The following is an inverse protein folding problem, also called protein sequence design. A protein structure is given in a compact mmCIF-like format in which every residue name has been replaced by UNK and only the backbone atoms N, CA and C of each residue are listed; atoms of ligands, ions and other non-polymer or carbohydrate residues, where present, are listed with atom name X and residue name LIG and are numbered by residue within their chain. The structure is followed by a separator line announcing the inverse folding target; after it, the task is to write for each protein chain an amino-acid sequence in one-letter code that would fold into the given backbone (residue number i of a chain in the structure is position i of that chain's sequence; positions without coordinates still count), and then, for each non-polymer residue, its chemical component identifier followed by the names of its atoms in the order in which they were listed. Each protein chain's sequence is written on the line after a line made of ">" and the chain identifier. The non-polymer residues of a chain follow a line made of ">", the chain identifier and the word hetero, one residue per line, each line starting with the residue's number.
data_IF_876145772108
#
_entry.id   IF_876145772108
#
_cell.length_a   1.000
_cell.length_b   1.000
_cell.length_c   1.000
_cell.angle_alpha   90.00
_cell.angle_beta   90.00
_cell.angle_gamma   90.00
#
_symmetry.space_group_name_H-M   'P 1'
#
loop_
_entity.id
_entity.type
_entity.pdbx_description
1 polymer ?
#
# COMPACT_ATOMS: atom_id res chain seq x y z
N UNK A 1 8.54 -14.74 12.82
CA UNK A 1 9.61 -13.59 12.38
C UNK A 1 9.50 -12.35 11.39
N UNK A 2 8.12 -11.71 11.72
CA UNK A 2 7.53 -9.93 11.15
C UNK A 2 7.86 -10.31 9.78
N UNK A 3 7.82 -10.75 8.58
CA UNK A 3 8.66 -9.96 7.19
C UNK A 3 8.33 -8.64 7.58
N UNK A 4 9.28 -7.27 7.42
CA UNK A 4 9.31 -6.31 7.33
C UNK A 4 8.75 -5.55 6.33
N UNK A 5 8.65 -6.69 4.60
CA UNK A 5 7.69 -5.75 3.47
C UNK A 5 6.10 -5.74 4.24
N UNK A 6 5.79 -7.00 4.70
CA UNK A 6 4.58 -7.42 5.53
C UNK A 6 4.13 -6.04 6.40
N UNK A 7 4.80 -5.53 7.35
CA UNK A 7 4.54 -5.05 8.23
C UNK A 7 4.26 -3.51 7.14
N UNK A 8 5.25 -2.79 6.32
CA UNK A 8 5.27 -1.81 5.73
C UNK A 8 4.35 -1.77 4.86
N UNK A 9 3.20 -2.79 4.12
CA UNK A 9 2.34 -2.85 2.97
C UNK A 9 1.50 -2.29 3.72
N UNK A 10 1.57 -2.90 5.39
CA UNK A 10 0.05 -2.99 6.03
C UNK A 10 0.15 -1.03 6.29
N UNK A 11 1.36 -0.86 6.73
CA UNK A 11 1.72 0.72 7.12
C UNK A 11 1.01 1.62 6.12
N UNK A 12 1.63 0.99 4.62
CA UNK A 12 1.05 1.89 3.24
C UNK A 12 -0.39 1.72 2.87
N UNK A 13 -0.81 0.70 3.17
CA UNK A 13 -2.44 0.97 2.94
C UNK A 13 -3.52 1.62 4.37
N UNK A 14 -2.65 1.44 5.39
CA UNK A 14 -3.27 2.55 6.31
C UNK A 14 -2.91 3.87 5.97
N UNK A 15 -1.74 4.26 5.01
CA UNK A 15 -1.70 5.09 4.92
C UNK A 15 -2.40 6.34 3.93
N UNK A 16 -2.56 5.06 2.82
CA UNK A 16 -3.86 5.20 1.61
C UNK A 16 -4.84 5.51 1.96
N UNK A 17 -5.54 4.79 3.13
CA UNK A 17 -7.12 4.94 3.58
C UNK A 17 -7.89 5.31 2.60
N UNK A 18 -8.71 5.92 2.55
CA UNK A 18 -9.83 6.02 1.28
C UNK A 18 -9.62 6.18 -0.23
N UNK A 19 -8.55 6.54 -0.27
CA UNK A 19 -7.84 7.13 -1.48
C UNK A 19 -7.02 8.43 -1.36
N UNK A 20 -6.36 8.09 -2.20
CA UNK A 20 -4.82 9.52 -2.43
C UNK A 20 -4.65 9.27 -4.09
N UNK A 21 -3.90 10.49 -4.17
CA UNK A 21 -3.29 10.88 -5.82
C UNK A 21 -2.29 10.04 -5.96
N UNK A 22 -2.22 8.60 -7.07
CA UNK A 22 -1.36 7.95 -7.32
C UNK A 22 0.52 8.81 -7.26
N UNK A 23 0.40 10.32 -8.15
CA UNK A 23 1.55 10.87 -7.58
C UNK A 23 1.91 11.35 -6.39
N UNK A 24 1.09 11.19 -5.52
CA UNK A 24 1.99 11.28 -4.27
C UNK A 24 1.74 9.68 -3.80
N UNK A 25 1.42 9.14 -3.52
CA UNK A 25 1.56 7.68 -3.36
C UNK A 25 3.04 6.94 -4.11
N UNK A 26 3.46 7.36 -5.05
CA UNK A 26 4.71 7.19 -6.17
C UNK A 26 5.75 8.03 -5.24
N UNK A 27 5.64 9.27 -4.92
CA UNK A 27 6.72 9.97 -4.51
C UNK A 27 7.00 9.75 -3.17
N UNK A 28 5.77 9.60 -2.02
CA UNK A 28 6.45 8.79 -0.52
C UNK A 28 6.79 7.65 -1.02
N UNK A 29 6.31 6.44 -1.87
CA UNK A 29 6.87 5.61 -2.16
C UNK A 29 8.14 5.26 -2.69
N UNK A 30 8.69 6.29 -3.54
CA UNK A 30 10.03 6.35 -4.40
C UNK A 30 11.37 7.16 -3.04
N UNK A 31 10.75 7.81 -1.52
CA UNK A 31 12.01 8.37 -1.33
C UNK A 31 11.77 7.49 -0.08
N UNK A 32 11.35 6.63 -0.10
CA UNK A 32 11.37 5.32 1.10
C UNK A 32 13.07 4.28 0.67
N UNK A 33 14.13 4.86 1.50
CA UNK A 33 15.51 4.36 1.51
C UNK A 33 15.88 2.93 2.52
N UNK A 34 15.70 1.51 2.43
CA UNK A 34 15.97 1.05 1.22
C UNK A 34 14.81 0.47 -0.18
N UNK A 35 14.53 0.90 -1.43
CA UNK A 35 13.40 0.42 -1.70
C UNK A 35 12.74 -0.70 -1.31
N UNK A 36 12.04 -1.17 -0.64
CA UNK A 36 11.57 -2.41 -0.07
C UNK A 36 10.46 -2.52 -1.12
N UNK A 37 10.30 -3.91 -1.47
CA UNK A 37 9.14 -4.16 -2.92
C UNK A 37 7.37 -4.06 -2.03
N UNK A 38 7.58 -2.77 -1.53
CA UNK A 38 6.08 -2.57 -1.16
C UNK A 38 5.29 -2.36 -1.64
N UNK A 39 5.23 -0.98 -2.81
CA UNK A 39 4.07 -1.09 -3.47
C UNK A 39 3.86 -2.27 -4.27
N UNK A 40 5.04 -2.46 -4.97
CA UNK A 40 5.25 -3.64 -5.90
C UNK A 40 4.19 -5.41 -5.13
N UNK A 41 4.53 -5.24 -3.99
CA UNK A 41 3.53 -6.49 -2.79
C UNK A 41 2.43 -6.14 -2.85
N UNK A 42 1.91 -4.70 -2.54
CA UNK A 42 0.21 -4.25 -2.09
C UNK A 42 -0.07 -4.51 -3.69
N UNK A 43 0.29 -4.32 -4.80
CA UNK A 43 -0.16 -4.13 -5.97
C UNK A 43 -0.17 -6.16 -6.83
N UNK A 44 0.28 -6.87 -6.30
CA UNK A 44 0.76 -8.35 -6.47
C UNK A 44 -0.25 -9.11 -5.84
N UNK A 45 -0.64 -8.33 -4.73
CA UNK A 45 -2.03 -9.29 -3.87
C UNK A 45 -3.19 -8.27 -4.14
N UNK A 46 -3.21 -8.00 -4.67
CA UNK A 46 -4.42 -6.70 -5.23
C UNK A 46 -4.98 -5.89 -4.13
N UNK A 47 -4.26 -5.65 -3.02
CA UNK A 47 -4.70 -4.80 -1.98
C UNK A 47 -5.02 -2.83 -2.35
N UNK A 48 -4.10 -2.92 -3.23
CA UNK A 48 -4.55 -1.45 -4.28
C UNK A 48 -5.18 -1.23 -5.83
N UNK A 49 -5.99 -0.61 -5.75
CA UNK A 49 -6.68 -0.39 -7.26
C UNK A 49 -6.18 1.02 -7.52
N UNK A 50 -5.85 1.22 -9.01
CA UNK A 50 -5.17 2.24 -9.40
C UNK A 50 -6.44 2.96 -10.32
N UNK A 51 -7.35 3.74 -10.03
CA UNK A 51 -8.10 4.47 -11.10
C UNK A 51 -8.08 5.70 -11.14
N UNK A 52 -7.99 6.43 -12.69
CA UNK A 52 -8.10 8.22 -12.55
C UNK A 52 -6.99 8.79 -11.69
N UNK A 53 -5.51 7.85 -12.02
CA UNK A 53 -4.79 8.97 -11.20
C UNK A 53 -5.12 8.70 -10.00
N UNK A 54 -5.91 8.10 -9.20
CA UNK A 54 -5.75 8.00 -8.03
C UNK A 54 -5.67 6.29 -7.00
N UNK A 55 -5.61 6.32 -6.12
CA UNK A 55 -5.02 5.16 -5.85
C UNK A 55 -6.00 4.69 -4.53
N UNK A 56 -6.56 3.69 -4.18
CA UNK A 56 -7.73 3.64 -3.25
C UNK A 56 -7.48 1.63 -2.66
N UNK A 57 -7.69 1.52 -1.67
CA UNK A 57 -7.90 0.02 -1.07
C UNK A 57 -9.15 -0.28 -1.97
N UNK A 58 -8.37 -1.96 -2.35
CA UNK A 58 -9.17 -2.99 -2.59
C UNK A 58 -10.69 -3.30 -1.60
N UNK A 59 -11.49 -4.51 -1.30
CA UNK A 59 -11.79 -5.09 -0.48
C UNK A 59 -10.86 -5.67 0.50
N UNK A 60 -9.71 -6.50 -0.80
CA UNK A 60 -8.99 -7.59 -0.17
C UNK A 60 -8.26 -6.87 0.42
N UNK A 61 -7.62 -5.41 0.19
CA UNK A 61 -6.66 -4.33 1.12
C UNK A 61 -7.51 -3.96 2.47
N UNK A 62 -8.24 -3.59 2.50
CA UNK A 62 -9.37 -3.25 3.34
C UNK A 62 -9.25 -4.32 4.53
N UNK A 63 -9.79 -5.69 3.98
CA UNK A 63 -9.59 -6.85 4.98
C UNK A 63 -8.16 -7.16 5.64
N UNK A 64 -7.00 -6.99 4.62
CA UNK A 64 -5.82 -7.27 5.29
C UNK A 64 -5.40 -6.37 6.54
N UNK A 65 -5.73 -4.81 6.22
CA UNK A 65 -5.38 -3.91 7.00
C UNK A 65 -6.35 -3.83 8.17
N UNK A 66 -8.04 -4.34 8.11
CA UNK A 66 -8.23 -4.80 9.63
C UNK A 66 -7.69 -5.89 10.57
N UNK A 67 -7.05 -6.83 9.48
CA UNK A 67 -6.31 -8.43 10.05
C UNK A 67 -5.16 -8.03 11.13
N UNK A 68 -4.01 -7.23 10.22
CA UNK A 68 -2.92 -6.60 11.65
C UNK A 68 -3.38 -5.39 11.99
N UNK A 69 -4.33 -5.07 12.69
CA UNK A 69 -4.67 -4.32 13.45
C UNK A 69 -4.85 -5.20 14.96
#
# INVERSE_FOLDING_TARGET
>A
MNDPVEALVTDLLAWIGPGRPYAEVMDAWRTSCPRLPVWEEANLRGYVCCERQHVSLTPEGVQHLRAGR
#
